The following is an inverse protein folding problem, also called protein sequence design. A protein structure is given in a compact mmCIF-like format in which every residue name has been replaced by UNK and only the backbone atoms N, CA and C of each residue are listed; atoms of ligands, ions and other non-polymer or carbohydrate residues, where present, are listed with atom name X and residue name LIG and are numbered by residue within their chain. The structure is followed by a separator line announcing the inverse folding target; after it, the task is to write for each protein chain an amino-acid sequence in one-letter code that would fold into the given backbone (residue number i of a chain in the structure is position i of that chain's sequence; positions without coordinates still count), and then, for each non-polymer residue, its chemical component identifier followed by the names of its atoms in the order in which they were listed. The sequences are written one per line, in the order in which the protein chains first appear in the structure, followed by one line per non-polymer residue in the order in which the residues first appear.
data_IF_253737424027
#
_entry.id   IF_253737424027
#
_cell.length_a   1.000
_cell.length_b   1.000
_cell.length_c   1.000
_cell.angle_alpha   90.00
_cell.angle_beta   90.00
_cell.angle_gamma   90.00
#
_symmetry.space_group_name_H-M   'P 1'
#
loop_
_entity.id
_entity.type
_entity.pdbx_description
1 polymer ?
#
# COMPACT_ATOMS: atom_id res chain seq x y z
N UNK A 1 -26.08 0.16 60.96
CA UNK A 1 -24.74 1.24 60.24
C UNK A 1 -24.15 0.53 60.21
N UNK A 2 -22.94 0.18 58.52
CA UNK A 2 -23.44 0.06 57.35
C UNK A 2 -22.46 -0.44 56.79
N UNK A 3 -23.31 -1.25 55.94
CA UNK A 3 -22.47 -1.39 54.10
C UNK A 3 -21.83 -0.29 53.62
N UNK A 4 -21.14 -0.23 52.71
CA UNK A 4 -20.81 -1.16 51.97
C UNK A 4 -19.49 -0.90 51.35
N UNK A 5 -19.06 -1.97 49.96
CA UNK A 5 -17.82 -1.59 48.80
C UNK A 5 -16.94 -2.21 48.89
N UNK A 6 -16.54 -3.59 48.39
CA UNK A 6 -15.38 -4.12 47.84
C UNK A 6 -15.71 -3.31 46.36
N UNK A 7 -14.52 -2.39 45.86
CA UNK A 7 -14.48 -1.47 44.82
C UNK A 7 -13.04 -2.21 44.13
N UNK A 8 -13.42 -3.46 42.96
CA UNK A 8 -12.65 -4.29 42.34
C UNK A 8 -12.53 -2.98 41.09
N UNK A 9 -11.57 -2.69 40.14
CA UNK A 9 -11.69 -1.87 39.63
C UNK A 9 -12.35 -2.09 38.24
N UNK A 10 -13.72 -1.38 37.67
CA UNK A 10 -14.58 -1.42 36.58
C UNK A 10 -13.85 -2.20 35.40
N UNK A 11 -13.96 -3.33 34.67
CA UNK A 11 -14.15 -3.47 34.01
C UNK A 11 -14.84 -2.92 32.67
N UNK A 12 -13.73 -1.82 31.99
CA UNK A 12 -14.31 -1.53 31.05
C UNK A 12 -14.63 -2.30 30.06
N UNK A 13 -16.01 -2.48 30.19
CA UNK A 13 -16.80 -3.28 29.06
C UNK A 13 -16.59 -2.54 27.81
N UNK A 14 -15.75 -2.79 26.55
CA UNK A 14 -15.68 -2.42 25.61
C UNK A 14 -17.13 -2.74 24.72
N UNK A 15 -17.64 -1.67 24.74
CA UNK A 15 -19.03 -2.01 24.16
C UNK A 15 -18.76 -1.85 22.36
N UNK A 16 -19.02 -2.81 22.14
CA UNK A 16 -18.76 -3.54 21.06
C UNK A 16 -19.84 -3.56 20.11
N UNK A 17 -19.17 -1.87 19.53
CA UNK A 17 -19.70 -1.54 18.18
C UNK A 17 -19.85 -2.19 17.39
N UNK A 18 -21.10 -2.18 16.72
CA UNK A 18 -21.59 -3.19 15.47
C UNK A 18 -20.85 -2.72 14.29
N UNK A 19 -19.66 -1.92 14.02
CA UNK A 19 -19.34 -1.53 13.29
C UNK A 19 -18.77 -2.67 11.98
N UNK A 20 -18.99 -2.65 10.65
CA UNK A 20 -18.88 -3.24 9.59
C UNK A 20 -17.54 -2.92 9.28
N UNK A 21 -16.70 -4.46 9.84
CA UNK A 21 -15.34 -4.11 9.41
C UNK A 21 -15.08 -4.22 7.73
N UNK A 22 -15.02 -2.95 7.17
CA UNK A 22 -14.47 -2.73 5.24
C UNK A 22 -13.51 -2.87 5.18
N UNK A 23 -12.40 -2.62 6.03
CA UNK A 23 -11.04 -3.04 6.08
C UNK A 23 -10.34 -4.23 5.67
N UNK A 24 -9.50 -4.45 5.01
CA UNK A 24 -8.58 -5.47 4.13
C UNK A 24 -8.01 -6.36 5.07
N UNK A 25 -7.78 -5.92 6.03
CA UNK A 25 -6.31 -7.16 6.94
C UNK A 25 -6.74 -8.38 6.53
N UNK A 26 -7.95 -8.50 7.29
CA UNK A 26 -8.50 -10.48 7.01
C UNK A 26 -8.92 -10.98 6.02
N UNK A 27 -8.47 -9.95 4.94
CA UNK A 27 -8.56 -10.35 3.37
C UNK A 27 -7.99 -11.63 2.71
N UNK A 28 -6.65 -12.13 3.50
CA UNK A 28 -6.23 -13.11 3.31
C UNK A 28 -5.30 -12.60 1.97
N UNK A 29 -5.09 -11.18 1.80
CA UNK A 29 -4.43 -10.48 0.69
C UNK A 29 -3.52 -11.48 -0.44
N UNK A 30 -2.28 -12.20 0.11
CA UNK A 30 -1.29 -12.85 0.01
C UNK A 30 -1.48 -13.77 -0.53
N UNK A 31 -2.50 -14.40 -0.27
CA UNK A 31 -3.43 -16.02 -0.85
C UNK A 31 -3.76 -15.61 -2.08
N UNK A 32 -5.05 -14.69 -2.24
CA UNK A 32 -5.65 -14.29 -2.81
C UNK A 32 -5.00 -13.20 -4.20
N UNK A 33 -3.75 -12.75 -3.97
CA UNK A 33 -3.26 -11.55 -4.69
C UNK A 33 -1.72 -11.88 -4.63
N UNK A 34 -1.22 -13.07 -5.02
CA UNK A 34 0.15 -13.18 -4.39
C UNK A 34 1.35 -12.30 -5.49
N UNK A 35 2.17 -11.29 -4.86
CA UNK A 35 2.95 -10.68 -5.60
C UNK A 35 4.31 -11.58 -5.70
N UNK A 36 5.00 -11.21 -7.21
CA UNK A 36 6.05 -12.07 -7.30
C UNK A 36 7.33 -11.71 -7.34
N UNK A 37 7.63 -10.76 -6.41
CA UNK A 37 8.45 -9.02 -5.98
C UNK A 37 9.15 -10.27 -4.82
N UNK A 38 8.57 -10.77 -4.43
CA UNK A 38 8.87 -11.74 -3.03
C UNK A 38 10.43 -12.86 -3.14
N UNK A 39 10.56 -12.86 -4.57
CA UNK A 39 11.78 -14.02 -4.89
C UNK A 39 12.83 -13.67 -5.41
N UNK A 40 12.84 -12.30 -5.42
CA UNK A 40 14.59 -11.33 -5.59
C UNK A 40 15.55 -12.22 -4.02
N UNK A 41 15.78 -13.01 -3.85
CA UNK A 41 16.58 -13.74 -2.65
C UNK A 41 17.36 -14.59 -3.35
N UNK A 42 16.55 -15.02 -4.93
CA UNK A 42 17.72 -15.13 -5.77
C UNK A 42 18.55 -13.85 -6.22
N UNK A 43 20.06 -14.01 -5.55
CA UNK A 43 20.93 -13.63 -6.24
C UNK A 43 21.09 -14.24 -7.77
N UNK A 44 20.26 -13.52 -8.79
CA UNK A 44 20.25 -13.17 -9.57
C UNK A 44 21.27 -12.32 -9.84
N UNK A 45 22.74 -12.23 -9.95
CA UNK A 45 23.47 -11.86 -10.61
C UNK A 45 23.16 -10.63 -11.33
N UNK A 46 23.45 -9.78 -10.47
CA UNK A 46 22.72 -8.06 -10.73
C UNK A 46 23.67 -7.36 -11.79
N UNK A 47 24.56 -8.21 -12.11
CA UNK A 47 25.65 -8.13 -13.41
C UNK A 47 25.10 -8.47 -14.57
N UNK A 48 24.26 -9.21 -14.32
CA UNK A 48 23.55 -10.19 -15.50
C UNK A 48 22.52 -8.82 -16.66
N UNK A 49 23.10 -8.15 -17.62
CA UNK A 49 22.25 -7.32 -18.42
C UNK A 49 20.73 -7.84 -19.00
N UNK A 50 19.99 -7.73 -18.99
CA UNK A 50 17.97 -7.93 -19.28
C UNK A 50 18.76 -8.23 -20.71
N UNK A 51 18.28 -9.41 -21.39
CA UNK A 51 18.69 -10.10 -22.57
C UNK A 51 18.47 -9.32 -23.54
N UNK A 52 17.00 -8.66 -23.24
CA UNK A 52 15.86 -8.31 -24.21
C UNK A 52 16.05 -6.27 -23.51
N UNK A 53 15.94 -5.89 -24.68
CA UNK A 53 15.49 -4.36 -24.54
C UNK A 53 14.21 -3.76 -23.90
N UNK A 54 14.01 -3.02 -23.25
CA UNK A 54 12.51 -2.32 -23.12
C UNK A 54 11.71 -1.46 -24.21
N UNK A 55 13.23 -2.01 -25.66
CA UNK A 55 12.46 -1.33 -26.85
C UNK A 55 12.76 -0.07 -26.97
N UNK A 56 11.84 0.80 -27.16
CA UNK A 56 12.13 2.70 -27.43
C UNK A 56 12.11 3.71 -25.71
N UNK A 57 11.86 2.62 -24.84
CA UNK A 57 12.07 3.24 -23.35
C UNK A 57 13.36 3.14 -22.77
N UNK A 58 14.34 2.30 -23.38
CA UNK A 58 15.40 2.18 -22.96
C UNK A 58 16.14 3.49 -24.02
N UNK A 59 15.91 4.56 -24.75
CA UNK A 59 16.30 5.68 -25.33
C UNK A 59 16.20 6.68 -24.35
N UNK A 60 15.41 6.87 -23.20
CA UNK A 60 15.17 7.51 -22.03
C UNK A 60 16.36 7.55 -21.34
N UNK A 61 16.64 8.48 -20.27
CA UNK A 61 17.28 8.86 -19.57
C UNK A 61 16.80 7.98 -18.25
N UNK A 62 17.58 7.30 -17.39
CA UNK A 62 16.87 6.59 -16.42
C UNK A 62 16.11 7.36 -14.94
N UNK A 63 16.15 9.03 -15.39
CA UNK A 63 15.70 9.78 -14.11
C UNK A 63 14.33 10.14 -15.10
N UNK A 64 14.38 10.14 -15.80
CA UNK A 64 13.32 10.55 -17.24
C UNK A 64 12.12 9.00 -16.56
N UNK A 65 12.41 7.89 -16.72
CA UNK A 65 11.84 6.81 -16.51
C UNK A 65 11.42 6.67 -15.42
N UNK A 66 12.06 6.81 -14.40
CA UNK A 66 12.10 6.74 -13.14
C UNK A 66 10.83 7.64 -13.01
N UNK A 67 10.98 8.99 -13.45
CA UNK A 67 9.68 9.94 -13.14
C UNK A 67 8.42 9.29 -14.04
N UNK A 68 8.21 8.80 -15.09
CA UNK A 68 7.10 8.21 -16.03
C UNK A 68 6.68 7.30 -15.05
N UNK A 69 7.55 6.14 -14.31
CA UNK A 69 7.13 5.18 -13.46
C UNK A 69 6.41 5.58 -12.40
N UNK A 70 6.55 6.70 -11.85
CA UNK A 70 6.21 7.08 -10.72
C UNK A 70 5.14 8.19 -10.83
N UNK A 71 4.58 8.34 -12.15
CA UNK A 71 3.46 9.05 -12.41
C UNK A 71 1.99 8.10 -12.74
N UNK A 72 2.86 6.75 -12.89
CA UNK A 72 1.94 6.12 -13.20
C UNK A 72 1.19 4.80 -11.82
N UNK A 73 0.29 4.80 -11.53
CA UNK A 73 -0.69 3.90 -11.11
C UNK A 73 0.34 2.28 -10.76
N UNK A 74 -0.59 2.28 -10.02
CA UNK A 74 0.16 0.57 -9.03
C UNK A 74 -0.11 -0.51 -10.33
N UNK A 75 -1.66 -0.39 -10.16
CA UNK A 75 -2.28 -1.56 -11.64
C UNK A 75 -0.76 -1.66 -12.42
N UNK A 76 -0.83 -0.70 -13.56
CA UNK A 76 -0.30 -0.28 -14.80
C UNK A 76 0.91 -0.66 -14.10
N UNK A 77 1.39 -0.16 -13.50
CA UNK A 77 3.17 -0.61 -13.15
C UNK A 77 3.18 -2.16 -13.02
N UNK A 78 2.62 -2.54 -11.97
CA UNK A 78 2.40 -4.31 -12.09
C UNK A 78 2.62 -4.81 -13.72
N UNK A 79 1.38 -4.48 -14.51
CA UNK A 79 1.12 -5.20 -15.41
C UNK A 79 2.66 -4.76 -16.64
N UNK A 80 3.05 -3.39 -16.49
CA UNK A 80 4.23 -3.31 -17.52
C UNK A 80 5.70 -3.98 -16.77
N UNK A 81 5.75 -4.02 -15.30
CA UNK A 81 6.67 -5.10 -14.99
C UNK A 81 6.73 -6.45 -15.41
N UNK A 82 5.36 -6.99 -16.03
CA UNK A 82 5.71 -8.10 -16.28
C UNK A 82 5.88 -8.45 -17.62
N UNK A 83 5.92 -7.35 -18.34
CA UNK A 83 6.03 -7.31 -19.83
C UNK A 83 7.37 -8.15 -20.37
N UNK A 84 8.72 -7.40 -19.76
CA UNK A 84 10.05 -8.21 -20.11
C UNK A 84 10.90 -8.14 -18.84
N UNK A 85 11.99 -8.83 -18.69
CA UNK A 85 12.73 -8.70 -17.54
C UNK A 85 13.29 -7.45 -17.53
N UNK A 86 13.30 -6.96 -18.09
CA UNK A 86 13.91 -5.25 -18.23
C UNK A 86 13.24 -4.17 -17.52
N UNK A 87 11.42 -4.25 -18.03
CA UNK A 87 10.85 -3.45 -17.43
C UNK A 87 10.30 -4.26 -15.75
N UNK A 88 10.77 -5.39 -15.79
CA UNK A 88 11.10 -5.87 -14.18
C UNK A 88 11.78 -4.53 -13.45
N UNK A 89 13.03 -5.07 -14.42
CA UNK A 89 14.26 -4.35 -13.31
C UNK A 89 13.99 -2.96 -13.17
N UNK A 90 13.37 -1.94 -14.44
CA UNK A 90 13.00 -1.28 -14.54
C UNK A 90 12.17 -0.41 -13.21
N UNK A 91 10.76 -1.05 -12.86
CA UNK A 91 9.62 -0.94 -11.78
C UNK A 91 10.47 -1.22 -10.40
N UNK A 92 11.51 -2.34 -10.59
CA UNK A 92 12.01 -2.88 -9.23
C UNK A 92 13.33 -1.60 -8.83
N UNK A 93 13.68 -1.13 -9.39
CA UNK A 93 14.72 0.55 -9.57
C UNK A 93 14.10 1.68 -8.89
N UNK A 94 12.79 1.89 -9.14
CA UNK A 94 11.59 2.64 -8.59
C UNK A 94 12.08 3.01 -6.97
N UNK A 95 12.75 3.92 -6.23
CA UNK A 95 12.69 3.76 -4.86
C UNK A 95 11.46 3.81 -3.81
N UNK A 96 10.40 4.29 -4.27
CA UNK A 96 9.06 4.44 -3.69
C UNK A 96 9.03 3.25 -3.96
N UNK A 97 7.82 2.48 -4.98
CA UNK A 97 7.85 1.14 -5.36
C UNK A 97 8.58 0.49 -4.37
N UNK A 98 9.41 -0.05 -4.45
CA UNK A 98 10.56 -0.57 -3.26
C UNK A 98 10.11 -0.33 -1.96
N UNK A 99 10.19 0.90 -1.75
CA UNK A 99 9.95 0.81 -0.05
C UNK A 99 8.54 0.43 0.32
N UNK A 100 7.51 0.74 -1.08
CA UNK A 100 5.66 0.68 -0.50
C UNK A 100 5.79 -1.00 -0.58
N UNK A 101 6.18 -1.27 -1.80
CA UNK A 101 6.29 -3.15 -1.34
C UNK A 101 7.10 -3.67 -0.64
N UNK A 102 8.82 -3.19 0.48
CA UNK A 102 9.19 -3.89 1.62
C UNK A 102 8.32 -3.15 2.65
N UNK A 103 7.13 -2.47 2.88
CA UNK A 103 6.77 -1.82 4.28
C UNK A 103 5.37 -2.41 4.20
N UNK A 104 4.73 -2.12 2.92
CA UNK A 104 3.47 -2.42 2.91
C UNK A 104 2.71 -2.97 2.05
N UNK A 105 3.36 -4.27 1.82
CA UNK A 105 3.29 -5.43 0.50
C UNK A 105 1.14 -5.59 0.24
N UNK A 106 0.69 -5.61 1.60
CA UNK A 106 -0.70 -6.15 1.65
C UNK A 106 -1.55 -4.37 0.98
N UNK A 107 -0.81 -3.69 1.15
CA UNK A 107 -1.73 -2.16 0.61
C UNK A 107 -1.71 -2.61 -0.87
N UNK A 108 -0.47 -2.95 -1.55
CA UNK A 108 0.05 -3.23 -3.43
C UNK A 108 -1.00 -4.39 -3.72
N UNK A 109 -1.22 -5.66 -2.80
CA UNK A 109 -2.23 -6.48 -3.15
C UNK A 109 -3.70 -5.80 -3.33
N UNK A 110 -4.40 -5.23 -2.20
CA UNK A 110 -4.90 -4.42 -2.11
C UNK A 110 -5.50 -3.96 -3.38
N UNK A 111 -4.84 -2.56 -3.83
CA UNK A 111 -4.68 -1.86 -5.21
C UNK A 111 -5.66 -2.79 -5.97
N UNK A 112 -4.17 -3.79 -6.49
CA UNK A 112 -4.61 -4.44 -7.41
C UNK A 112 -5.76 -5.55 -7.31
N UNK A 113 -6.10 -5.78 -6.40
CA UNK A 113 -7.34 -6.75 -5.88
C UNK A 113 -8.68 -5.95 -6.66
N UNK A 114 -8.75 -4.87 -6.15
CA UNK A 114 -9.77 -4.15 -6.80
C UNK A 114 -9.65 -3.40 -7.64
N UNK A 115 -8.48 -3.16 -8.56
CA UNK A 115 -7.89 -2.57 -9.68
C UNK A 115 -8.17 -0.52 -9.56
N UNK A 116 -7.45 -0.32 -8.44
CA UNK A 116 -7.09 1.44 -8.04
C UNK A 116 -6.16 1.79 -8.60
N UNK A 117 -6.43 2.34 -9.64
CA UNK A 117 -6.03 3.42 -10.65
C UNK A 117 -5.78 4.71 -10.41
N UNK A 118 -6.83 5.24 -9.71
CA UNK A 118 -7.07 6.93 -9.63
C UNK A 118 -5.85 7.85 -8.80
N UNK A 119 -4.65 7.22 -8.54
CA UNK A 119 -3.66 7.66 -7.41
C UNK A 119 -2.53 6.93 -8.62
N UNK A 120 -1.38 7.77 -8.51
CA UNK A 120 -0.46 7.38 -9.17
C UNK A 120 0.98 6.78 -8.07
N UNK A 121 1.81 6.10 -8.35
CA UNK A 121 2.61 5.18 -6.93
C UNK A 121 3.32 6.93 -5.96
N UNK A 122 3.86 7.37 -6.84
CA UNK A 122 4.12 8.83 -5.93
C UNK A 122 3.16 9.32 -4.93
N UNK A 123 2.05 9.80 -5.48
CA UNK A 123 0.92 9.74 -4.80
C UNK A 123 0.63 9.10 -3.21
N UNK A 124 0.42 7.65 -3.73
CA UNK A 124 0.72 6.64 -2.95
C UNK A 124 1.46 6.83 -1.97
N UNK A 125 3.27 7.33 -2.32
CA UNK A 125 4.29 6.63 -1.53
C UNK A 125 3.98 8.20 -0.11
N UNK A 126 4.03 9.22 -1.02
CA UNK A 126 3.68 10.27 -0.50
C UNK A 126 2.63 10.36 1.47
N UNK A 127 1.41 9.98 0.48
CA UNK A 127 0.29 8.86 1.26
C UNK A 127 0.96 8.29 2.67
N UNK A 128 1.55 7.20 1.91
CA UNK A 128 1.86 6.80 3.27
C UNK A 128 2.84 6.99 4.11
N UNK A 129 3.80 7.72 3.50
CA UNK A 129 4.98 8.82 4.08
C UNK A 129 4.52 9.87 5.40
N UNK A 130 3.57 10.21 5.17
CA UNK A 130 2.55 11.00 6.12
C UNK A 130 2.32 10.66 7.13
N UNK A 131 2.50 11.46 8.60
CA UNK A 131 1.80 10.39 9.77
C UNK A 131 0.03 11.15 10.59
N UNK A 132 -0.20 11.97 9.67
CA UNK A 132 -1.53 12.35 10.08
C UNK A 132 -2.73 12.06 9.55
N UNK A 133 -3.76 12.49 10.07
CA UNK A 133 -4.95 11.91 9.31
C UNK A 133 -5.64 12.97 8.39
N UNK A 134 -6.13 12.76 7.71
CA UNK A 134 -6.61 14.21 6.55
C UNK A 134 -7.71 14.62 7.01
N UNK A 135 -8.46 13.96 7.82
CA UNK A 135 -9.79 14.80 8.73
C UNK A 135 -10.02 15.40 10.03
N UNK A 136 -8.83 14.45 10.51
CA UNK A 136 -9.30 14.92 12.01
C UNK A 136 -7.54 15.37 12.41
N UNK A 137 -6.33 15.31 11.88
CA UNK A 137 -4.95 15.66 12.03
C UNK A 137 -4.42 14.50 13.22
N UNK A 138 -5.13 13.60 13.84
CA UNK A 138 -4.40 12.48 14.74
C UNK A 138 -3.96 11.68 13.86
N UNK A 139 -3.19 10.50 15.09
CA UNK A 139 -2.58 9.21 14.36
C UNK A 139 -2.95 8.10 13.53
N UNK A 140 -2.89 7.53 12.34
CA UNK A 140 -3.72 7.19 11.77
C UNK A 140 -3.06 5.57 11.12
N UNK A 141 -3.61 5.01 11.00
CA UNK A 141 -3.61 3.51 10.79
C UNK A 141 -4.08 2.86 9.38
N UNK A 142 -4.80 3.87 8.74
CA UNK A 142 -5.88 3.36 7.40
C UNK A 142 -5.50 4.17 6.50
N UNK A 143 -5.83 3.73 5.44
CA UNK A 143 -5.66 3.92 4.00
C UNK A 143 -7.16 3.98 3.30
N UNK A 144 -7.77 4.84 2.84
CA UNK A 144 -8.71 4.95 1.80
C UNK A 144 -8.32 4.14 0.37
N UNK A 145 -8.90 3.40 -0.21
CA UNK A 145 -8.03 3.21 -1.71
C UNK A 145 -8.95 3.95 -2.45
N UNK A 146 -9.73 4.43 -2.28
CA UNK A 146 -10.42 5.21 -3.45
C UNK A 146 -9.97 6.40 -4.16
N UNK A 147 -10.03 7.37 -2.86
CA UNK A 147 -8.55 8.66 -3.03
C UNK A 147 -7.75 8.62 -2.86
N UNK A 148 -6.76 7.64 -1.96
CA UNK A 148 -5.74 7.65 -1.50
C UNK A 148 -5.64 8.35 -0.06
N UNK A 149 -6.56 8.91 0.47
CA UNK A 149 -6.32 9.52 1.58
C UNK A 149 -6.41 8.50 3.14
N UNK A 150 -5.17 9.13 3.58
CA UNK A 150 -5.22 8.19 5.13
C UNK A 150 -5.78 8.91 6.14
N UNK A 151 -6.38 7.93 6.70
CA UNK A 151 -7.64 7.75 7.73
C UNK A 151 -7.17 7.28 9.32
N UNK A 152 -7.79 8.35 10.10
CA UNK A 152 -8.05 7.22 11.23
C UNK A 152 -8.72 6.28 11.56
N UNK A 153 -9.10 4.93 12.28
CA UNK A 153 -10.27 4.05 12.56
C UNK A 153 -11.42 4.83 13.13
N UNK A 154 -11.38 5.90 13.82
CA UNK A 154 -12.26 6.84 14.29
C UNK A 154 -13.16 7.57 13.07
N UNK A 155 -12.75 8.30 12.06
CA UNK A 155 -13.20 8.89 10.85
C UNK A 155 -13.84 7.73 9.67
N UNK A 156 -12.87 7.09 9.84
CA UNK A 156 -13.30 5.70 8.45
C UNK A 156 -14.49 4.88 8.92
N UNK A 157 -14.88 4.82 10.29
CA UNK A 157 -15.97 4.32 10.86
C UNK A 157 -17.42 5.08 11.07
N UNK A 158 -16.97 6.52 11.44
CA UNK A 158 -18.09 7.35 11.49
C UNK A 158 -18.92 8.34 10.84
N UNK A 159 -17.44 8.42 9.90
CA UNK A 159 -18.15 9.84 8.67
C UNK A 159 -18.59 8.95 6.91
N UNK A 160 -19.77 9.51 6.59
CA UNK A 160 -20.09 9.05 5.84
C UNK A 160 -19.18 8.84 4.70
N UNK A 161 -18.25 9.68 4.38
CA UNK A 161 -17.62 10.10 3.39
C UNK A 161 -16.38 8.81 2.98
N UNK A 162 -16.43 7.87 3.92
CA UNK A 162 -15.31 7.04 3.96
C UNK A 162 -16.50 5.27 3.77
#
# INVERSE_FOLDING_TARGET
MGNPDTELPERTVYVKQNICDNTLDNAQLAKRCPLDNANNGRCADASAPARIPAGQLDRLPAELLIQVLLYTDLPSLTCFRRVNSRAMQLVDSVPQYAAIFRHCPDIIRAIISIQADAFDCNTLYATLSTTRCATCDRYKDHLYLIDCSRVCYFCFTRRPEY
#
